data_IF_411924536180
#
_entry.id   IF_411924536180
#
_cell.length_a   1.000
_cell.length_b   1.000
_cell.length_c   1.000
_cell.angle_alpha   90.00
_cell.angle_beta   90.00
_cell.angle_gamma   90.00
#
_symmetry.space_group_name_H-M   'P 1'
#
loop_
_entity.id
_entity.type
_entity.pdbx_description
1 polymer ?
#
# COMPACT_ATOMS: atom_id res chain seq x y z
N UNK A 1 -36.28 -10.14 -0.50
CA UNK A 1 -37.23 -11.29 0.75
C UNK A 1 -38.72 -10.92 -0.15
N UNK A 2 -38.95 -12.45 -0.11
CA UNK A 2 -40.63 -12.67 -0.47
C UNK A 2 -40.77 -13.19 1.15
N UNK A 3 -41.98 -12.61 1.44
CA UNK A 3 -42.42 -13.08 2.83
C UNK A 3 -43.75 -13.92 2.47
N UNK A 4 -43.92 -14.76 1.97
CA UNK A 4 -44.91 -15.38 1.52
C UNK A 4 -45.20 -16.85 1.93
N UNK A 5 -45.72 -16.85 3.42
CA UNK A 5 -46.62 -18.03 3.52
C UNK A 5 -45.69 -19.60 3.82
N UNK A 6 -44.73 -19.08 4.22
CA UNK A 6 -43.58 -20.60 4.99
C UNK A 6 -42.70 -20.83 3.92
N UNK A 7 -42.43 -19.75 2.99
CA UNK A 7 -41.56 -19.82 2.38
C UNK A 7 -40.16 -19.61 3.46
N UNK A 8 -39.25 -20.25 3.06
CA UNK A 8 -38.03 -20.60 3.71
C UNK A 8 -37.00 -18.52 2.82
N UNK A 9 -37.07 -18.08 4.08
CA UNK A 9 -36.18 -16.97 3.81
C UNK A 9 -35.04 -17.49 2.86
N UNK A 10 -34.85 -17.01 1.75
CA UNK A 10 -33.91 -17.26 0.93
C UNK A 10 -32.38 -16.51 1.82
N UNK A 11 -31.59 -16.34 1.70
CA UNK A 11 -30.13 -16.07 1.91
C UNK A 11 -28.92 -16.62 0.80
N UNK A 12 -27.71 -15.82 1.03
CA UNK A 12 -26.71 -16.05 0.62
C UNK A 12 -25.48 -15.42 1.12
N UNK A 13 -24.49 -16.27 1.10
CA UNK A 13 -22.91 -16.42 1.88
C UNK A 13 -22.18 -15.98 0.74
N UNK A 14 -21.25 -15.04 0.52
CA UNK A 14 -20.01 -14.53 -0.60
C UNK A 14 -19.05 -14.54 0.16
N UNK A 15 -18.21 -15.59 0.41
CA UNK A 15 -16.64 -15.78 0.70
C UNK A 15 -15.64 -15.56 0.04
N UNK A 16 -14.96 -14.26 0.35
CA UNK A 16 -14.25 -13.57 -0.76
C UNK A 16 -12.77 -14.04 0.04
N UNK A 17 -11.76 -14.74 -0.67
CA UNK A 17 -10.52 -14.70 -0.14
C UNK A 17 -9.79 -14.02 -1.21
N UNK A 18 -8.73 -12.82 -0.59
CA UNK A 18 -7.62 -12.43 -1.14
C UNK A 18 -6.09 -12.65 -0.34
N UNK A 19 -5.44 -12.55 -1.26
CA UNK A 19 -3.66 -13.11 -0.26
C UNK A 19 -3.02 -12.50 -1.67
N UNK A 20 -1.78 -11.35 -0.98
CA UNK A 20 -0.71 -10.88 -1.39
C UNK A 20 0.68 -11.24 -0.65
N UNK A 21 1.50 -11.52 -1.24
CA UNK A 21 2.48 -12.23 -0.66
C UNK A 21 3.58 -11.62 -1.48
N UNK A 22 5.19 -11.29 -0.95
CA UNK A 22 6.08 -11.15 -2.16
C UNK A 22 7.73 -11.11 -0.83
N UNK A 23 8.09 -10.54 -1.39
CA UNK A 23 9.52 -9.81 -1.06
C UNK A 23 9.94 -8.83 -1.76
N UNK A 24 11.02 -7.91 -1.49
CA UNK A 24 11.07 -6.75 -2.02
C UNK A 24 12.75 -6.28 -1.23
N UNK A 25 13.21 -5.64 -1.86
CA UNK A 25 14.83 -5.23 -2.15
C UNK A 25 14.75 -3.75 -2.62
N UNK A 26 15.91 -2.86 -1.66
CA UNK A 26 15.97 -1.25 -1.67
C UNK A 26 17.09 -1.69 -1.36
N UNK A 27 18.07 0.00 -1.20
CA UNK A 27 18.97 0.28 -0.79
C UNK A 27 18.81 1.82 -0.34
N UNK A 28 19.21 2.24 0.66
CA UNK A 28 19.03 3.45 1.32
C UNK A 28 20.26 4.04 1.89
N UNK A 29 20.62 5.47 1.02
CA UNK A 29 22.00 6.13 1.30
C UNK A 29 21.43 7.66 2.19
N UNK A 30 22.28 8.12 2.93
CA UNK A 30 22.04 9.20 3.62
C UNK A 30 23.55 9.81 4.00
N UNK A 31 23.44 11.19 4.48
CA UNK A 31 24.58 11.72 4.76
C UNK A 31 24.02 12.75 5.51
N UNK A 32 24.19 13.46 6.47
CA UNK A 32 24.20 14.25 7.63
C UNK A 32 25.48 15.21 7.58
N UNK A 33 25.59 16.34 7.55
CA UNK A 33 26.53 17.80 7.76
C UNK A 33 26.23 18.47 8.67
N UNK A 34 27.49 19.27 9.41
CA UNK A 34 27.50 19.93 9.76
C UNK A 34 28.15 21.22 9.68
N UNK A 35 27.60 22.03 8.86
CA UNK A 35 28.51 22.89 7.91
C UNK A 35 28.59 23.72 8.96
N UNK A 36 28.23 24.01 9.65
CA UNK A 36 29.09 24.84 10.54
C UNK A 36 29.83 24.49 12.07
N UNK A 37 30.64 24.08 12.82
CA UNK A 37 31.35 23.54 13.70
C UNK A 37 30.95 24.01 15.04
N UNK A 38 30.64 24.83 15.22
CA UNK A 38 30.38 26.02 16.85
C UNK A 38 28.75 25.55 16.57
N UNK A 39 28.31 25.21 15.50
CA UNK A 39 26.83 25.35 15.19
C UNK A 39 25.87 23.94 15.84
N UNK A 40 25.26 23.80 16.64
CA UNK A 40 24.24 22.64 16.57
C UNK A 40 23.18 22.40 15.14
N UNK A 41 23.82 23.33 13.88
CA UNK A 41 22.61 23.01 13.00
C UNK A 41 23.26 21.77 12.07
N UNK A 42 22.37 21.22 11.41
CA UNK A 42 22.23 19.92 10.80
C UNK A 42 21.84 19.90 9.55
N UNK A 43 22.40 19.49 8.68
CA UNK A 43 21.33 19.29 7.01
C UNK A 43 21.69 18.15 6.88
N UNK A 44 20.62 17.34 6.20
CA UNK A 44 20.66 15.76 6.57
C UNK A 44 20.21 15.70 4.63
N UNK A 45 21.14 15.05 4.14
CA UNK A 45 20.20 14.39 2.62
C UNK A 45 19.98 12.67 2.64
N UNK A 46 18.99 12.46 1.82
CA UNK A 46 19.00 10.75 1.98
C UNK A 46 18.39 10.79 0.39
N UNK A 47 18.71 9.54 0.00
CA UNK A 47 17.89 8.94 -1.36
C UNK A 47 17.98 7.53 -1.29
N UNK A 48 16.53 7.20 -1.45
CA UNK A 48 16.07 5.93 -1.27
C UNK A 48 16.18 4.97 -2.97
N UNK A 49 16.47 4.27 -3.09
CA UNK A 49 16.23 3.19 -4.42
C UNK A 49 15.10 3.26 -4.88
N UNK A 50 14.44 2.41 -5.61
CA UNK A 50 13.17 2.03 -6.10
C UNK A 50 13.36 0.89 -5.32
N UNK A 51 11.95 0.24 -4.63
CA UNK A 51 11.99 -1.40 -4.26
C UNK A 51 11.54 -1.75 -5.28
N UNK A 52 12.25 -3.16 -5.45
CA UNK A 52 12.12 -4.09 -6.61
C UNK A 52 11.31 -5.28 -5.65
N UNK A 53 9.66 -5.29 -6.08
CA UNK A 53 9.41 -6.22 -5.24
C UNK A 53 8.83 -7.42 -6.67
N UNK A 54 9.12 -8.43 -5.88
CA UNK A 54 8.26 -9.71 -6.50
C UNK A 54 7.09 -10.24 -5.51
N UNK A 55 5.85 -10.16 -6.21
CA UNK A 55 4.85 -10.22 -5.54
C UNK A 55 4.03 -11.26 -6.63
N UNK A 56 3.40 -12.14 -5.39
CA UNK A 56 2.05 -12.69 -5.58
C UNK A 56 0.46 -13.10 -4.99
N UNK A 57 -0.17 -12.65 -5.90
CA UNK A 57 -1.70 -12.38 -5.48
C UNK A 57 -2.57 -13.80 -5.83
N UNK A 58 -3.48 -14.21 -4.64
CA UNK A 58 -4.14 -15.33 -4.91
C UNK A 58 -5.85 -14.43 -4.52
N UNK A 59 -6.19 -14.83 -5.27
CA UNK A 59 -7.86 -14.68 -5.03
C UNK A 59 -8.69 -15.63 -5.33
N UNK A 60 -9.38 -15.82 -4.46
CA UNK A 60 -10.91 -16.61 -4.40
C UNK A 60 -12.30 -16.19 -4.30
N UNK A 61 -13.11 -16.43 -4.95
CA UNK A 61 -14.54 -15.80 -4.31
C UNK A 61 -15.48 -17.39 -4.48
N UNK A 62 -16.29 -17.35 -3.47
CA UNK A 62 -17.02 -18.58 -3.47
C UNK A 62 -18.65 -17.83 -3.37
N UNK A 63 -19.94 -18.18 -3.66
CA UNK A 63 -21.03 -18.11 -3.57
C UNK A 63 -21.82 -18.75 -3.27
N UNK A 64 -23.01 -19.01 -2.04
CA UNK A 64 -23.14 -19.88 -1.52
C UNK A 64 -25.32 -19.16 -1.64
N UNK A 65 -25.88 -20.10 -2.17
CA UNK A 65 -27.16 -19.08 -2.20
C UNK A 65 -28.03 -19.97 -2.03
N UNK A 66 -29.22 -20.50 -1.12
CA UNK A 66 -30.93 -21.38 -1.60
C UNK A 66 -31.98 -20.45 -2.02
N UNK A 67 -31.56 -19.13 -2.30
CA UNK A 67 -32.43 -17.99 -3.11
C UNK A 67 -32.74 -19.36 -4.41
N UNK A 68 -34.28 -19.47 -4.90
CA UNK A 68 -34.48 -19.89 -6.03
C UNK A 68 -34.28 -19.01 -7.26
N UNK A 69 -33.73 -19.07 -8.13
CA UNK A 69 -33.65 -18.40 -9.22
C UNK A 69 -34.70 -18.84 -10.52
N UNK A 70 -34.79 -20.16 -10.61
CA UNK A 70 -36.23 -20.59 -11.06
C UNK A 70 -36.94 -21.32 -10.33
N UNK A 71 -38.57 -21.60 -10.62
CA UNK A 71 -39.82 -22.24 -10.09
C UNK A 71 -39.45 -23.33 -10.89
N UNK A 72 -40.49 -24.26 -10.35
CA UNK A 72 -40.70 -25.62 -11.18
C UNK A 72 -40.97 -25.40 -12.47
N UNK A 73 -39.99 -26.23 -13.54
CA UNK A 73 -39.92 -27.36 -12.97
C UNK A 73 -38.34 -27.67 -13.05
N UNK A 74 -37.67 -26.91 -12.93
CA UNK A 74 -36.34 -26.53 -12.76
C UNK A 74 -35.54 -26.73 -11.25
N UNK A 75 -36.02 -25.86 -11.11
CA UNK A 75 -36.01 -25.43 -9.14
C UNK A 75 -34.57 -25.04 -9.02
N UNK A 76 -33.87 -24.06 -9.45
CA UNK A 76 -32.29 -24.10 -10.08
C UNK A 76 -32.35 -22.56 -8.50
N UNK A 77 -31.25 -23.08 -8.19
CA UNK A 77 -30.73 -21.93 -6.89
C UNK A 77 -30.13 -20.54 -7.47
N UNK A 78 -29.71 -19.84 -7.13
CA UNK A 78 -28.68 -18.93 -7.77
C UNK A 78 -27.29 -19.05 -7.62
N UNK A 79 -26.99 -19.43 -6.82
CA UNK A 79 -25.92 -20.32 -7.15
C UNK A 79 -25.19 -21.67 -7.91
N UNK A 80 -26.68 -22.14 -8.96
CA UNK A 80 -26.51 -23.02 -10.09
C UNK A 80 -26.06 -22.16 -11.03
N UNK A 81 -26.46 -20.83 -11.65
CA UNK A 81 -25.64 -19.66 -12.26
C UNK A 81 -24.29 -19.03 -11.90
N UNK A 82 -24.22 -19.49 -11.11
CA UNK A 82 -22.44 -18.71 -10.54
C UNK A 82 -21.71 -20.10 -10.95
N UNK A 83 -20.89 -19.67 -12.01
CA UNK A 83 -19.81 -20.15 -12.49
C UNK A 83 -18.39 -19.96 -11.17
N UNK A 84 -18.46 -20.32 -10.07
CA UNK A 84 -17.52 -20.65 -9.43
C UNK A 84 -16.31 -21.70 -10.03
N UNK A 85 -15.23 -21.02 -9.90
CA UNK A 85 -13.63 -21.58 -10.92
C UNK A 85 -13.73 -22.84 -9.98
N UNK A 86 -13.49 -23.86 -11.23
CA UNK A 86 -13.21 -24.64 -10.78
C UNK A 86 -11.70 -25.29 -9.97
N UNK A 87 -11.01 -23.80 -9.41
CA UNK A 87 -9.90 -23.83 -9.24
C UNK A 87 -10.14 -23.10 -7.77
N UNK A 88 -9.12 -23.50 -7.21
CA UNK A 88 -9.09 -22.99 -5.61
C UNK A 88 -9.19 -21.75 -5.72
N UNK A 89 -7.65 -21.19 -6.06
CA UNK A 89 -7.32 -20.04 -6.32
C UNK A 89 -7.05 -19.27 -7.91
N UNK A 90 -7.50 -18.24 -8.43
CA UNK A 90 -6.75 -17.58 -9.25
C UNK A 90 -5.43 -16.84 -8.52
N UNK A 91 -3.97 -17.06 -9.02
CA UNK A 91 -2.89 -16.63 -8.63
C UNK A 91 -2.38 -16.17 -9.47
N UNK A 92 -1.74 -14.87 -10.06
CA UNK A 92 -0.93 -14.47 -10.65
C UNK A 92 0.00 -13.60 -9.97
N UNK A 93 1.25 -13.97 -10.61
CA UNK A 93 2.75 -13.62 -10.22
C UNK A 93 3.31 -12.11 -11.23
N UNK A 94 3.40 -11.12 -10.15
CA UNK A 94 3.85 -10.10 -11.11
C UNK A 94 5.26 -9.45 -10.46
N UNK A 95 5.88 -8.06 -10.89
CA UNK A 95 6.81 -7.36 -10.58
C UNK A 95 6.45 -6.10 -10.17
N UNK A 96 6.73 -5.45 -9.21
CA UNK A 96 6.26 -3.92 -8.66
C UNK A 96 7.70 -2.65 -8.63
N UNK A 97 7.93 -2.32 -9.12
CA UNK A 97 9.05 -1.20 -8.77
C UNK A 97 8.60 -0.04 -8.91
N UNK A 98 9.02 0.20 -7.29
CA UNK A 98 8.25 1.17 -6.74
C UNK A 98 9.50 2.73 -7.26
N UNK A 99 9.19 3.80 -6.98
CA UNK A 99 9.36 5.27 -7.69
C UNK A 99 10.77 5.77 -6.71
N UNK A 100 11.77 6.32 -7.54
CA UNK A 100 12.84 6.60 -6.24
C UNK A 100 12.26 7.86 -4.90
N UNK A 101 13.15 7.84 -4.57
CA UNK A 101 12.44 9.04 -3.23
C UNK A 101 13.95 9.39 -2.48
N UNK A 102 13.58 11.11 -2.42
CA UNK A 102 15.06 11.85 -1.73
C UNK A 102 13.95 12.50 -0.85
N UNK A 103 14.98 13.05 0.41
CA UNK A 103 14.80 13.81 1.21
C UNK A 103 15.89 14.52 1.64
N UNK A 104 15.61 15.75 1.85
CA UNK A 104 16.26 16.65 2.66
C UNK A 104 16.08 17.41 3.86
N UNK A 105 16.59 17.32 4.76
CA UNK A 105 16.65 18.03 5.90
C UNK A 105 17.25 18.84 7.04
N UNK A 106 16.81 19.34 7.96
CA UNK A 106 17.61 20.02 8.40
C UNK A 106 17.35 20.88 10.11
N UNK A 107 17.69 20.65 10.53
CA UNK A 107 17.55 20.34 12.16
C UNK A 107 18.93 21.00 12.90
N UNK A 108 18.37 21.30 14.09
CA UNK A 108 18.77 22.15 15.50
C UNK A 108 18.70 22.01 16.86
N UNK A 109 19.61 22.27 17.51
CA UNK A 109 18.97 22.07 18.88
C UNK A 109 19.11 23.70 19.87
N UNK A 110 19.00 24.10 20.40
CA UNK A 110 18.84 25.27 20.96
C UNK A 110 18.70 24.88 22.47
N UNK A 111 19.95 25.86 23.37
CA UNK A 111 20.31 25.79 24.54
C UNK A 111 20.11 24.31 25.47
N UNK A 112 20.73 23.01 24.65
CA UNK A 112 20.52 21.67 24.99
C UNK A 112 19.46 21.60 25.24
N UNK A 113 18.51 22.33 25.12
CA UNK A 113 17.33 21.45 25.63
C UNK A 113 16.21 21.58 24.77
N UNK A 114 15.82 22.31 23.39
CA UNK A 114 15.02 21.99 22.45
C UNK A 114 15.61 21.81 21.47
N UNK A 115 15.12 20.82 20.90
CA UNK A 115 15.70 20.35 19.61
C UNK A 115 14.35 20.48 18.11
N UNK A 116 14.85 21.25 17.18
CA UNK A 116 13.85 21.67 16.18
C UNK A 116 14.25 21.02 14.61
N UNK A 117 13.67 19.92 14.06
CA UNK A 117 13.95 19.45 12.95
C UNK A 117 12.73 20.01 11.82
N UNK A 118 13.13 19.97 10.52
CA UNK A 118 12.38 20.28 9.10
C UNK A 118 12.49 19.05 8.17
N UNK A 119 11.66 18.61 7.14
CA UNK A 119 12.15 17.42 6.17
C UNK A 119 11.36 17.91 5.04
N UNK A 120 11.88 17.56 4.13
CA UNK A 120 11.30 18.00 2.70
C UNK A 120 11.54 16.31 2.04
N UNK A 121 10.36 15.31 1.06
CA UNK A 121 9.91 14.64 0.79
C UNK A 121 9.82 14.63 -0.47
N UNK A 122 10.39 14.22 -1.65
CA UNK A 122 10.02 13.91 -2.88
C UNK A 122 9.85 12.69 -3.49
N UNK A 123 8.53 12.31 -4.15
CA UNK A 123 8.89 11.02 -4.87
C UNK A 123 7.61 11.36 -6.06
N UNK A 124 8.29 10.84 -6.75
CA UNK A 124 7.19 10.67 -8.48
C UNK A 124 6.82 9.01 -8.60
N UNK A 125 5.71 8.68 -7.86
CA UNK A 125 4.31 7.87 -8.42
C UNK A 125 4.23 7.58 -9.79
N UNK A 126 4.24 8.42 -11.01
CA UNK A 126 4.00 7.83 -11.90
C UNK A 126 4.99 6.97 -12.69
N UNK A 127 6.47 7.13 -12.26
CA UNK A 127 7.70 6.54 -12.13
C UNK A 127 7.30 4.68 -11.97
N UNK A 128 6.56 4.53 -10.94
CA UNK A 128 6.59 3.41 -10.48
C UNK A 128 5.82 2.60 -11.94
N UNK A 129 6.53 0.93 -11.68
CA UNK A 129 6.47 0.16 -12.98
C UNK A 129 5.91 -1.25 -12.60
N UNK A 130 4.92 -1.85 -13.30
CA UNK A 130 4.48 -2.89 -13.81
C UNK A 130 4.29 -3.77 -14.25
N UNK A 131 4.98 -5.21 -14.08
CA UNK A 131 5.31 -6.02 -15.07
C UNK A 131 5.09 -7.24 -14.79
N UNK A 132 4.86 -8.40 -15.37
CA UNK A 132 4.56 -9.81 -15.48
C UNK A 132 5.78 -10.11 -15.54
N UNK A 133 6.37 -11.77 -14.90
CA UNK A 133 6.93 -12.24 -14.48
C UNK A 133 7.89 -12.36 -15.58
N UNK A 134 7.64 -12.15 -17.49
CA UNK A 134 8.59 -12.14 -18.38
C UNK A 134 8.95 -10.65 -18.61
N UNK A 135 9.10 -9.86 -17.81
CA UNK A 135 9.33 -8.76 -17.68
C UNK A 135 8.11 -8.05 -18.50
N UNK A 136 6.99 -7.74 -19.59
CA UNK A 136 6.48 -7.44 -19.98
C UNK A 136 5.41 -6.45 -19.59
N UNK A 137 4.71 -5.08 -19.78
CA UNK A 137 4.31 -4.23 -18.84
C UNK A 137 3.00 -4.59 -18.61
N UNK A 138 2.03 -4.51 -17.55
CA UNK A 138 1.08 -4.90 -17.34
C UNK A 138 0.29 -4.21 -18.00
N UNK A 139 -1.22 -4.21 -18.80
CA UNK A 139 -2.43 -3.44 -18.76
C UNK A 139 -2.87 -2.16 -17.89
N UNK A 140 -2.63 -2.12 -16.62
CA UNK A 140 -2.90 -1.32 -15.71
C UNK A 140 -1.24 0.17 -15.92
N UNK A 141 -0.07 -0.48 -16.62
CA UNK A 141 0.27 0.65 -16.72
C UNK A 141 0.15 2.12 -17.07
N UNK A 142 -0.15 2.06 -17.97
CA UNK A 142 -0.44 3.15 -18.90
C UNK A 142 -1.43 4.30 -17.61
N UNK A 143 -2.76 3.37 -16.85
CA UNK A 143 -3.30 4.02 -15.58
C UNK A 143 -1.95 4.41 -14.76
N UNK A 144 -1.21 3.80 -14.35
CA UNK A 144 0.02 4.41 -12.78
C UNK A 144 0.72 5.74 -13.75
N UNK A 145 0.91 5.94 -14.90
CA UNK A 145 1.90 6.79 -15.48
C UNK A 145 1.25 7.77 -15.56
N UNK A 146 -0.37 8.24 -16.11
CA UNK A 146 -1.30 9.08 -16.18
C UNK A 146 -1.91 9.66 -15.11
N UNK A 147 -2.40 8.92 -13.95
CA UNK A 147 -2.79 9.32 -12.74
C UNK A 147 -2.28 9.43 -12.05
N UNK A 148 -1.03 8.43 -11.36
CA UNK A 148 -0.10 9.18 -10.40
C UNK A 148 0.67 10.37 -10.72
N UNK A 149 0.98 10.70 -9.95
CA UNK A 149 1.71 11.74 -9.74
C UNK A 149 2.97 12.12 -8.60
N UNK A 150 4.28 13.29 -8.87
CA UNK A 150 4.65 13.23 -8.27
C UNK A 150 4.39 14.18 -6.55
N UNK A 151 4.47 13.36 -5.45
CA UNK A 151 4.13 13.76 -3.84
C UNK A 151 5.20 14.38 -2.99
N UNK A 152 4.86 15.50 -2.62
CA UNK A 152 5.74 16.35 -2.12
C UNK A 152 5.11 16.25 -0.16
N UNK A 153 6.10 16.02 0.70
CA UNK A 153 5.94 15.79 1.49
C UNK A 153 6.92 16.72 2.85
N UNK A 154 6.34 17.29 3.48
CA UNK A 154 6.94 18.15 4.72
C UNK A 154 6.46 17.57 5.77
N UNK A 155 7.52 17.51 6.63
CA UNK A 155 7.45 17.42 8.17
C UNK A 155 8.22 18.00 9.48
N UNK A 156 7.71 18.90 10.17
CA UNK A 156 8.35 19.16 11.03
C UNK A 156 8.17 18.79 12.59
N UNK A 157 9.26 18.58 13.20
CA UNK A 157 8.89 18.02 14.62
C UNK A 157 9.92 19.09 15.62
N UNK A 158 9.35 18.68 16.48
CA UNK A 158 10.17 19.35 17.86
C UNK A 158 10.10 18.42 19.08
N UNK A 159 11.67 18.41 19.29
CA UNK A 159 11.39 17.77 20.77
C UNK A 159 12.00 18.66 21.82
N UNK A 160 11.13 18.64 23.36
CA UNK A 160 11.82 19.34 24.18
C UNK A 160 12.23 18.65 25.47
N UNK A 161 13.34 18.73 25.90
CA UNK A 161 13.59 18.15 27.12
C UNK A 161 13.48 18.99 28.39
N UNK A 162 12.39 18.89 29.04
CA UNK A 162 11.94 19.12 30.20
C UNK A 162 12.91 19.07 31.51
N UNK A 163 12.99 18.25 31.58
CA UNK A 163 14.11 17.17 32.57
C UNK A 163 15.10 16.29 32.24
N UNK A 164 15.99 15.97 33.02
CA UNK A 164 16.66 14.87 32.02
C UNK A 164 16.17 13.57 32.29
N UNK A 165 15.10 13.26 32.38
CA UNK A 165 14.77 11.66 32.82
C UNK A 165 13.12 12.27 31.62
N UNK A 166 12.83 13.75 31.35
CA UNK A 166 12.01 13.76 30.80
C UNK A 166 11.56 14.34 29.53
N UNK A 167 10.98 14.13 28.34
CA UNK A 167 11.09 14.39 26.54
C UNK A 167 9.32 14.27 26.13
N UNK A 168 8.82 15.78 25.80
CA UNK A 168 7.94 15.63 24.90
C UNK A 168 8.33 16.13 23.60
N UNK A 169 8.23 15.28 22.50
CA UNK A 169 7.81 14.95 21.18
C UNK A 169 6.49 15.22 20.54
N UNK A 170 6.73 16.58 19.62
CA UNK A 170 5.66 16.77 18.82
C UNK A 170 5.92 16.76 17.15
#
# INVERSE_FOLDING_TARGET
RQDDKGADNGGYTLDNYYRLEGTGMDLKLGVIVRPIESSPFRLGFAVHTPTWYDLRESYNAALSSNILACEAPYNQTLSDFLVTPEYDYLTYDYNLTTPWKFNISAGTTFAGAVAVGAEYEYQDYSSSKLKDVDGYELGDQPSVENYLKGVHTFRIGMETRIIPEFRIRA
#
